data_IF_763490192521
#
_entry.id   IF_763490192521
#
_cell.length_a   1.000
_cell.length_b   1.000
_cell.length_c   1.000
_cell.angle_alpha   90.00
_cell.angle_beta   90.00
_cell.angle_gamma   90.00
#
_symmetry.space_group_name_H-M   'P 1'
#
loop_
_entity.id
_entity.type
_entity.pdbx_description
1 polymer ?
#
# COMPACT_ATOMS: atom_id res chain seq x y z
N UNK A 1 -25.89 10.45 -27.86
CA UNK A 1 -24.95 11.11 -26.28
C UNK A 1 -24.07 10.96 -26.24
N UNK A 2 -23.59 12.19 -26.60
CA UNK A 2 -21.74 11.84 -26.22
C UNK A 2 -21.55 12.15 -24.82
N UNK A 3 -21.23 10.94 -23.99
CA UNK A 3 -21.12 10.77 -22.08
C UNK A 3 -19.67 12.34 -22.32
N UNK A 4 -19.87 13.48 -21.55
CA UNK A 4 -19.20 14.48 -21.33
C UNK A 4 -17.95 13.74 -20.81
N UNK A 5 -16.85 13.49 -21.42
CA UNK A 5 -15.25 13.03 -20.56
C UNK A 5 -14.70 13.83 -19.69
N UNK A 6 -15.39 13.58 -18.44
CA UNK A 6 -14.43 13.98 -17.23
C UNK A 6 -13.11 13.83 -17.29
N UNK A 7 -12.67 15.11 -17.67
CA UNK A 7 -11.10 15.22 -16.72
C UNK A 7 -10.66 14.80 -15.88
N UNK A 8 -9.32 13.96 -15.53
CA UNK A 8 -8.65 13.36 -14.25
C UNK A 8 -8.60 14.77 -13.44
N UNK A 9 -8.44 15.89 -13.70
CA UNK A 9 -8.38 17.63 -13.00
C UNK A 9 -9.78 17.89 -12.64
N UNK A 10 -10.83 17.80 -13.66
CA UNK A 10 -12.38 17.52 -12.87
C UNK A 10 -12.91 16.72 -11.93
N UNK A 11 -12.39 15.51 -11.72
CA UNK A 11 -12.23 14.59 -10.89
C UNK A 11 -11.80 14.50 -9.47
N UNK A 12 -10.51 14.89 -9.69
CA UNK A 12 -9.69 15.60 -8.73
C UNK A 12 -10.09 16.56 -7.68
N UNK A 13 -10.70 18.01 -8.60
CA UNK A 13 -11.40 18.84 -7.84
C UNK A 13 -12.75 18.59 -7.19
N UNK A 14 -13.32 17.65 -8.28
CA UNK A 14 -14.52 16.98 -7.33
C UNK A 14 -14.50 16.78 -6.43
N UNK A 15 -13.78 15.63 -6.38
CA UNK A 15 -13.44 14.59 -5.12
C UNK A 15 -12.63 15.16 -4.06
N UNK A 16 -12.44 16.15 -3.86
CA UNK A 16 -11.09 17.33 -2.82
C UNK A 16 -12.17 18.25 -2.46
N UNK A 17 -13.45 18.66 -3.44
CA UNK A 17 -14.36 19.30 -2.93
C UNK A 17 -15.22 18.29 -2.07
N UNK A 18 -15.95 17.08 -2.41
CA UNK A 18 -16.73 16.44 -1.32
C UNK A 18 -16.07 16.14 -0.22
N UNK A 19 -14.61 15.58 -0.45
CA UNK A 19 -14.13 15.30 1.19
C UNK A 19 -13.79 16.32 2.25
N UNK A 20 -14.23 17.45 1.42
CA UNK A 20 -13.96 19.07 2.23
C UNK A 20 -15.27 18.95 2.91
N UNK A 21 -16.31 19.44 1.92
CA UNK A 21 -17.88 19.16 2.60
C UNK A 21 -17.80 18.21 3.44
N UNK A 22 -17.62 16.96 3.15
CA UNK A 22 -17.49 15.44 4.67
C UNK A 22 -16.57 16.17 5.80
N UNK A 23 -15.40 16.46 5.90
CA UNK A 23 -14.93 17.34 6.38
C UNK A 23 -15.64 18.36 7.46
N UNK A 24 -16.06 19.22 6.70
CA UNK A 24 -16.55 20.12 7.76
C UNK A 24 -18.35 20.11 8.02
N UNK A 25 -18.46 19.20 7.90
CA UNK A 25 -19.67 18.25 8.28
C UNK A 25 -19.73 17.49 9.96
N UNK A 26 -18.21 17.29 9.73
CA UNK A 26 -17.91 16.17 11.12
C UNK A 26 -18.16 16.59 12.27
N UNK A 27 -18.44 16.16 13.16
CA UNK A 27 -18.82 16.65 14.62
C UNK A 27 -18.24 17.31 15.81
N UNK A 28 -16.95 16.86 15.55
CA UNK A 28 -15.89 17.33 16.38
C UNK A 28 -14.80 17.72 15.53
N UNK A 29 -14.14 19.06 16.14
CA UNK A 29 -12.76 19.55 15.50
C UNK A 29 -11.68 19.09 14.70
N UNK A 30 -11.31 17.95 15.88
CA UNK A 30 -9.87 17.04 15.16
C UNK A 30 -10.46 16.65 14.24
N UNK A 31 -11.58 15.88 14.13
CA UNK A 31 -12.61 14.86 13.06
C UNK A 31 -12.11 15.69 11.85
N UNK A 32 -12.69 16.75 12.01
CA UNK A 32 -12.89 18.06 10.85
C UNK A 32 -11.32 18.07 10.22
N UNK A 33 -10.57 18.88 11.18
CA UNK A 33 -9.09 18.65 10.72
C UNK A 33 -8.17 17.58 10.09
N UNK A 34 -8.68 16.41 11.06
CA UNK A 34 -8.26 15.30 10.35
C UNK A 34 -8.72 14.77 8.30
N UNK A 35 -9.99 15.01 8.77
CA UNK A 35 -10.59 15.02 7.77
C UNK A 35 -10.08 15.87 6.46
N UNK A 36 -10.01 17.20 6.71
CA UNK A 36 -8.95 18.20 6.03
C UNK A 36 -8.02 18.16 5.40
N UNK A 37 -6.87 17.38 6.02
CA UNK A 37 -5.65 16.90 6.17
C UNK A 37 -5.71 15.86 4.50
N UNK A 38 -6.71 15.04 4.99
CA UNK A 38 -6.90 13.79 4.12
C UNK A 38 -7.40 14.32 2.59
N UNK A 39 -8.27 15.39 2.74
CA UNK A 39 -8.73 15.99 1.66
C UNK A 39 -7.69 16.84 0.68
N UNK A 40 -6.74 17.09 1.23
CA UNK A 40 -5.89 17.54 0.97
C UNK A 40 -4.64 16.80 0.27
N UNK A 41 -4.00 16.07 1.18
CA UNK A 41 -3.41 15.10 1.24
C UNK A 41 -3.84 14.23 -0.25
N UNK A 42 -4.71 14.13 -0.70
CA UNK A 42 -5.52 13.28 -2.25
C UNK A 42 -4.44 14.04 -3.39
N UNK A 43 -5.18 15.28 -3.65
CA UNK A 43 -4.25 15.89 -5.13
C UNK A 43 -2.40 15.97 -4.58
N UNK A 44 -2.28 16.47 -3.01
CA UNK A 44 -0.78 16.75 -3.09
C UNK A 44 -0.03 14.51 -3.63
N UNK A 45 -0.51 13.56 -2.72
CA UNK A 45 -0.28 12.50 -3.30
C UNK A 45 -0.06 11.95 -4.61
N UNK A 46 -1.51 12.69 -5.54
CA UNK A 46 -1.38 12.05 -7.19
C UNK A 46 0.49 12.80 -7.66
N UNK A 47 0.09 14.10 -7.02
CA UNK A 47 1.29 14.78 -7.67
C UNK A 47 2.99 14.10 -7.23
N UNK A 48 2.73 14.18 -5.93
CA UNK A 48 3.87 12.98 -5.58
C UNK A 48 4.15 12.15 -5.68
N UNK A 49 3.38 10.82 -6.34
CA UNK A 49 3.13 9.71 -6.86
C UNK A 49 3.82 9.58 -8.19
N UNK A 50 2.95 10.81 -9.03
CA UNK A 50 3.91 11.40 -10.50
C UNK A 50 5.02 11.29 -10.64
N UNK A 51 5.44 12.33 -9.61
CA UNK A 51 7.02 12.54 -9.59
C UNK A 51 7.56 11.79 -9.39
N UNK A 52 7.45 11.04 -8.62
CA UNK A 52 8.40 9.46 -7.89
C UNK A 52 8.23 8.50 -8.84
N UNK A 53 7.54 8.22 -9.73
CA UNK A 53 6.97 7.31 -10.70
C UNK A 53 7.67 7.52 -12.23
N UNK A 54 8.18 9.59 -12.07
CA UNK A 54 8.49 9.65 -13.53
C UNK A 54 10.31 9.63 -13.05
N UNK A 55 10.75 10.17 -11.94
CA UNK A 55 12.01 10.32 -11.46
C UNK A 55 13.13 9.62 -11.12
N UNK A 56 12.08 8.31 -9.90
CA UNK A 56 12.73 7.76 -9.48
C UNK A 56 13.59 6.51 -10.34
N UNK A 57 12.63 5.79 -10.76
CA UNK A 57 13.34 4.92 -11.82
C UNK A 57 14.17 5.28 -12.50
N UNK A 58 14.55 6.24 -12.99
CA UNK A 58 15.29 7.19 -14.11
C UNK A 58 16.58 7.53 -12.63
N UNK A 59 16.74 7.84 -12.30
CA UNK A 59 17.60 7.95 -11.14
C UNK A 59 18.42 6.65 -10.40
N UNK A 60 17.56 5.63 -10.43
CA UNK A 60 17.86 4.07 -9.97
C UNK A 60 18.56 3.54 -11.29
N UNK A 61 18.50 4.57 -12.47
CA UNK A 61 18.82 3.54 -14.04
C UNK A 61 18.15 2.46 -14.21
N UNK A 62 16.57 2.31 -14.20
CA UNK A 62 16.27 1.19 -14.46
C UNK A 62 15.29 1.37 -15.24
N UNK A 63 15.21 2.88 -15.79
CA UNK A 63 14.91 2.57 -16.98
C UNK A 63 15.35 4.22 -17.95
N UNK A 64 15.63 4.80 -19.05
CA UNK A 64 16.21 5.80 -19.63
C UNK A 64 14.58 6.96 -19.41
N UNK A 65 15.01 8.35 -19.68
CA UNK A 65 14.37 9.47 -19.21
C UNK A 65 12.84 8.91 -20.87
N UNK A 66 11.33 9.02 -19.97
CA UNK A 66 10.51 8.81 -20.83
C UNK A 66 9.91 10.02 -21.00
N UNK A 67 9.05 9.97 -22.30
CA UNK A 67 7.99 10.89 -22.64
C UNK A 67 6.78 11.08 -21.67
N UNK A 68 6.26 11.98 -22.23
CA UNK A 68 4.36 12.38 -21.09
C UNK A 68 3.96 10.87 -20.98
N UNK A 69 2.98 10.84 -19.40
CA UNK A 69 2.93 9.68 -19.01
C UNK A 69 1.69 9.54 -20.11
N UNK A 70 1.13 8.11 -20.04
CA UNK A 70 0.16 7.40 -21.10
C UNK A 70 -1.02 7.82 -20.02
N UNK A 71 -2.36 8.19 -21.03
CA UNK A 71 -3.44 8.67 -20.61
C UNK A 71 -4.44 7.45 -19.25
N UNK A 72 -3.85 6.26 -19.91
CA UNK A 72 -4.40 5.41 -18.48
C UNK A 72 -3.95 5.33 -17.53
N UNK A 73 -2.15 5.29 -17.60
CA UNK A 73 -1.33 5.10 -16.65
C UNK A 73 -2.06 6.48 -15.47
N UNK A 74 -2.43 7.45 -16.22
CA UNK A 74 -2.50 8.51 -15.29
C UNK A 74 -3.94 8.62 -14.51
N UNK A 75 -5.24 7.72 -15.16
CA UNK A 75 -6.62 7.37 -14.79
C UNK A 75 -5.98 6.25 -13.67
N UNK A 76 -5.14 5.46 -13.29
CA UNK A 76 -5.06 4.63 -12.66
C UNK A 76 -4.49 5.25 -11.50
N UNK A 77 -3.28 5.73 -11.63
CA UNK A 77 -2.49 6.95 -10.52
C UNK A 77 -3.65 7.63 -9.67
N UNK A 78 -4.39 7.68 -10.17
CA UNK A 78 -6.04 8.81 -9.69
C UNK A 78 -6.91 7.69 -8.74
N UNK A 79 -7.29 7.17 -9.58
CA UNK A 79 -7.87 5.97 -8.89
C UNK A 79 -7.52 5.53 -7.69
N UNK A 80 -6.07 4.96 -7.62
CA UNK A 80 -5.21 4.10 -6.31
C UNK A 80 -5.12 5.22 -5.53
N UNK A 81 -5.03 6.44 -5.42
CA UNK A 81 -4.67 7.47 -4.68
C UNK A 81 -6.46 7.84 -4.19
N UNK A 82 -7.35 8.00 -5.26
CA UNK A 82 -8.75 8.46 -4.54
C UNK A 82 -9.29 7.14 -3.09
N UNK A 83 -9.24 5.42 -3.84
CA UNK A 83 -9.17 4.89 -3.04
C UNK A 83 -8.40 5.03 -1.54
N UNK A 84 -7.37 4.99 -1.41
CA UNK A 84 -6.82 5.14 -0.45
C UNK A 84 -7.07 6.38 0.55
N UNK A 85 -7.53 7.74 -0.14
CA UNK A 85 -7.98 8.60 0.55
C UNK A 85 -9.56 8.47 0.54
N UNK A 86 -10.35 7.41 -0.14
CA UNK A 86 -11.84 7.00 0.55
C UNK A 86 -11.89 6.42 1.65
N UNK A 87 -10.61 5.53 1.98
CA UNK A 87 -10.38 4.50 2.73
C UNK A 87 -10.16 5.32 3.90
N UNK A 88 -9.30 5.64 3.90
CA UNK A 88 -8.48 6.94 5.25
C UNK A 88 -9.58 7.74 5.80
N UNK A 89 -10.83 8.20 4.76
CA UNK A 89 -12.03 8.92 5.50
C UNK A 89 -13.14 7.89 6.38
N UNK A 90 -13.05 6.68 5.66
CA UNK A 90 -14.12 6.01 6.33
C UNK A 90 -13.42 5.21 7.69
N UNK A 91 -12.34 5.00 7.28
CA UNK A 91 -11.68 5.11 8.92
C UNK A 91 -11.95 5.84 10.02
N UNK A 92 -11.46 7.84 9.45
CA UNK A 92 -11.90 8.36 10.67
C UNK A 92 -13.42 8.41 10.64
N UNK A 93 -14.50 7.69 10.25
CA UNK A 93 -16.02 7.33 11.42
C UNK A 93 -15.70 6.69 12.35
N UNK A 94 -14.67 5.65 12.32
CA UNK A 94 -14.30 4.87 13.62
C UNK A 94 -13.28 4.66 14.29
N UNK A 95 -12.11 5.56 13.90
CA UNK A 95 -11.01 5.68 14.67
C UNK A 95 -10.71 6.42 15.16
N UNK A 96 -9.96 7.28 16.39
CA UNK A 96 -9.56 8.37 16.72
C UNK A 96 -8.33 8.93 15.76
N UNK A 97 -8.20 10.34 15.62
CA UNK A 97 -8.03 11.04 14.11
C UNK A 97 -6.54 11.12 13.98
N UNK A 98 -5.41 10.79 15.08
CA UNK A 98 -4.41 10.51 15.13
C UNK A 98 -3.61 8.94 14.17
N UNK A 99 -4.59 8.01 14.25
CA UNK A 99 -4.26 6.83 14.16
C UNK A 99 -4.91 6.85 12.31
N UNK A 100 -6.03 7.49 12.59
CA UNK A 100 -6.57 7.60 11.05
C UNK A 100 -5.35 8.25 9.80
N UNK A 101 -4.59 9.25 10.51
CA UNK A 101 -3.79 10.00 9.62
C UNK A 101 -2.08 8.99 9.57
N UNK A 102 -2.08 8.15 10.68
CA UNK A 102 -1.13 7.25 10.34
C UNK A 102 -1.28 6.00 9.15
N UNK A 103 -2.39 5.23 9.76
CA UNK A 103 -3.61 4.65 8.60
C UNK A 103 -3.37 5.21 7.03
N UNK A 104 -3.44 6.60 6.90
CA UNK A 104 -3.74 7.14 5.54
C UNK A 104 -1.73 7.14 5.11
N UNK A 105 -0.98 7.61 5.66
CA UNK A 105 0.03 7.44 5.43
C UNK A 105 0.68 6.37 5.00
N UNK A 106 0.26 5.34 5.46
CA UNK A 106 0.96 3.86 5.51
C UNK A 106 -0.25 3.07 3.87
N UNK A 107 -0.88 3.50 3.97
CA UNK A 107 -2.01 3.25 2.65
C UNK A 107 -1.41 4.08 1.21
N UNK A 108 -0.97 4.97 1.29
CA UNK A 108 -0.83 6.35 0.79
C UNK A 108 1.01 5.49 0.19
N UNK A 109 1.70 5.24 0.78
CA UNK A 109 3.31 4.96 0.83
C UNK A 109 2.63 3.17 -0.11
N UNK A 110 2.11 2.24 0.59
CA UNK A 110 1.76 1.19 0.19
C UNK A 110 0.87 1.38 -1.42
N UNK A 111 0.14 2.49 -1.48
CA UNK A 111 -0.65 2.72 -3.00
C UNK A 111 0.80 2.63 -4.01
N UNK A 112 1.58 3.87 -3.73
CA UNK A 112 2.72 4.08 -4.49
C UNK A 112 4.00 2.84 -4.87
N UNK A 113 3.87 2.10 -3.74
CA UNK A 113 4.30 0.68 -4.32
C UNK A 113 3.58 -0.12 -5.12
N UNK A 114 2.43 -0.32 -4.76
CA UNK A 114 2.00 -0.63 -5.74
C UNK A 114 2.32 -0.26 -7.78
N UNK A 115 2.06 0.82 -7.41
CA UNK A 115 2.14 1.41 -8.42
C UNK A 115 3.40 1.31 -9.40
N UNK A 116 4.71 1.00 -8.61
CA UNK A 116 6.03 0.83 -9.06
C UNK A 116 6.33 -0.60 -9.23
N UNK A 117 5.05 -1.36 -8.45
CA UNK A 117 5.41 -2.88 -8.91
C UNK A 117 4.82 -3.45 -10.02
N UNK A 118 3.90 -2.45 -10.32
CA UNK A 118 3.05 -3.10 -11.18
C UNK A 118 3.55 -2.45 -12.97
N UNK A 119 3.96 -1.39 -12.65
CA UNK A 119 4.27 -0.50 -13.62
C UNK A 119 5.91 -0.79 -14.08
N UNK A 120 6.68 -1.47 -12.82
CA UNK A 120 7.97 -1.42 -13.14
C UNK A 120 8.91 -2.10 -13.05
N UNK A 121 7.77 -3.44 -12.41
CA UNK A 121 8.09 -4.93 -11.70
C UNK A 121 9.62 -4.74 -11.09
N UNK A 122 9.44 -3.59 -9.82
CA UNK A 122 10.52 -2.96 -9.48
C UNK A 122 9.94 -2.57 -7.72
N UNK A 123 10.65 -3.20 -7.18
CA UNK A 123 10.27 -2.34 -5.52
C UNK A 123 11.62 -1.42 -5.36
N UNK A 124 11.26 0.29 -5.11
CA UNK A 124 12.03 0.80 -4.36
C UNK A 124 12.75 1.06 -3.06
N UNK A 125 13.76 0.39 -2.60
CA UNK A 125 14.12 0.66 -1.54
C UNK A 125 14.60 1.90 -1.03
N UNK A 126 14.67 2.97 -1.86
CA UNK A 126 14.27 4.46 -1.72
C UNK A 126 12.59 5.13 -0.95
N UNK A 127 11.84 4.12 -1.13
CA UNK A 127 10.40 4.14 -0.67
C UNK A 127 10.28 2.84 0.67
N UNK A 128 10.60 2.05 0.34
CA UNK A 128 10.72 1.08 1.74
C UNK A 128 11.00 1.28 2.98
N UNK A 129 12.47 1.92 2.73
CA UNK A 129 13.06 2.58 3.73
C UNK A 129 12.58 3.08 4.50
N UNK A 130 12.19 4.66 4.16
CA UNK A 130 11.55 5.46 4.66
C UNK A 130 9.94 4.89 5.41
N UNK A 131 9.48 3.86 4.05
CA UNK A 131 8.28 3.42 4.43
C UNK A 131 8.25 2.72 5.80
N UNK A 132 8.90 1.41 6.33
CA UNK A 132 9.45 0.54 7.54
C UNK A 132 9.88 2.04 8.63
N UNK A 133 10.76 2.88 8.84
CA UNK A 133 11.05 3.82 9.38
C UNK A 133 9.98 4.53 9.99
N UNK A 134 9.15 5.38 8.79
CA UNK A 134 7.59 6.02 9.24
C UNK A 134 6.88 5.05 10.23
N UNK A 135 6.76 3.40 9.84
CA UNK A 135 5.77 2.67 10.41
C UNK A 135 6.75 2.61 11.99
N UNK A 136 7.54 2.15 12.24
CA UNK A 136 8.39 2.35 13.70
C UNK A 136 7.75 3.87 14.45
N UNK A 137 7.79 4.98 13.81
CA UNK A 137 8.14 6.01 13.96
C UNK A 137 6.63 6.30 14.57
N UNK A 138 5.72 6.23 13.66
CA UNK A 138 4.39 5.92 14.27
C UNK A 138 3.73 4.73 15.02
N UNK A 139 4.15 3.95 15.30
CA UNK A 139 4.42 2.89 16.47
C UNK A 139 4.60 3.58 17.73
N UNK A 140 5.70 4.25 17.85
CA UNK A 140 6.64 5.12 18.81
C UNK A 140 5.43 5.97 19.46
N UNK A 141 5.14 6.77 18.55
CA UNK A 141 4.46 7.98 18.43
C UNK A 141 2.95 7.86 19.09
N UNK A 142 2.42 6.51 18.45
CA UNK A 142 1.39 6.13 19.11
C UNK A 142 1.36 5.49 20.76
N UNK A 143 2.96 5.03 20.92
CA UNK A 143 2.54 4.19 22.21
C UNK A 143 3.00 2.54 22.04
N UNK A 144 3.37 2.02 21.26
CA UNK A 144 3.07 0.78 20.84
C UNK A 144 4.61 0.18 19.58
N UNK A 145 5.17 1.01 20.16
CA UNK A 145 6.48 0.35 19.46
C UNK A 145 7.00 -1.16 19.96
N UNK A 146 7.04 -1.37 20.78
CA UNK A 146 7.51 -2.78 20.58
C UNK A 146 6.51 -4.21 19.68
N UNK A 147 5.33 -3.26 19.73
CA UNK A 147 4.64 -4.33 18.81
C UNK A 147 4.74 -3.89 17.07
N UNK A 148 5.76 -2.88 17.20
CA UNK A 148 5.92 -2.14 15.56
C UNK A 148 7.30 -2.99 15.23
N UNK A 149 8.23 -2.88 16.33
CA UNK A 149 9.02 -3.75 15.98
C UNK A 149 8.91 -5.13 15.96
N UNK A 150 8.33 -5.65 16.66
CA UNK A 150 7.69 -7.03 16.88
C UNK A 150 7.29 -7.54 15.19
N UNK A 151 6.10 -6.92 15.12
CA UNK A 151 5.91 -6.82 13.66
C UNK A 151 6.43 -6.62 12.50
N UNK A 152 7.45 -6.16 12.45
CA UNK A 152 8.63 -5.64 11.78
C UNK A 152 10.06 -6.78 11.21
N UNK A 153 10.26 -7.66 12.45
CA UNK A 153 11.11 -8.26 12.86
C UNK A 153 10.14 -9.77 12.34
N UNK A 154 8.98 -10.23 12.54
CA UNK A 154 8.16 -11.40 12.77
C UNK A 154 7.77 -11.45 11.04
N UNK A 155 7.69 -10.22 10.54
CA UNK A 155 7.73 -9.67 8.79
C UNK A 155 8.47 -10.35 8.23
N UNK A 156 9.92 -9.63 8.87
CA UNK A 156 11.61 -9.92 8.42
C UNK A 156 11.57 -12.13 8.28
N UNK A 157 11.07 -12.52 9.16
CA UNK A 157 11.45 -13.59 9.65
C UNK A 157 10.60 -14.61 8.72
N UNK A 158 9.26 -14.34 8.97
CA UNK A 158 7.99 -14.97 8.51
C UNK A 158 8.01 -14.61 6.87
N UNK A 159 8.17 -13.71 6.44
CA UNK A 159 8.29 -13.37 5.08
C UNK A 159 9.70 -14.48 4.21
N UNK A 160 10.79 -13.81 4.70
CA UNK A 160 12.03 -14.91 4.57
C UNK A 160 12.01 -16.39 4.47
N UNK A 161 10.64 -17.03 5.71
CA UNK A 161 10.98 -18.47 5.31
C UNK A 161 9.74 -19.36 4.75
N UNK A 162 8.52 -18.18 4.15
CA UNK A 162 7.90 -18.05 3.22
C UNK A 162 8.51 -18.23 1.73
N UNK A 163 9.14 -16.94 1.40
CA UNK A 163 9.94 -16.72 0.12
C UNK A 163 11.06 -17.98 -0.27
N UNK A 164 11.69 -18.28 0.70
CA UNK A 164 12.35 -19.49 0.74
C UNK A 164 11.81 -21.06 0.91
N UNK A 165 10.73 -21.09 1.43
CA UNK A 165 10.03 -21.97 1.06
C UNK A 165 9.35 -22.57 -0.56
N UNK A 166 8.89 -21.40 -1.11
CA UNK A 166 8.42 -20.76 -2.06
C UNK A 166 9.87 -21.32 -3.09
N UNK A 167 11.07 -20.42 -3.06
CA UNK A 167 12.05 -21.06 -3.60
C UNK A 167 12.87 -22.17 -3.70
N UNK A 168 12.67 -23.03 -3.02
CA UNK A 168 12.61 -24.71 -3.01
C UNK A 168 11.28 -25.44 -3.61
N UNK A 169 10.22 -24.61 -3.52
CA UNK A 169 9.10 -25.66 -3.87
C UNK A 169 9.18 -25.41 -5.81
N UNK A 170 9.32 -24.19 -5.75
CA UNK A 170 9.63 -23.37 -7.31
C UNK A 170 10.78 -23.91 -8.10
N UNK A 171 11.59 -24.10 -7.38
CA UNK A 171 12.41 -23.82 -8.10
C UNK A 171 13.08 -23.05 -8.41
N UNK A 172 12.95 -22.00 -8.34
CA UNK A 172 13.17 -20.52 -8.93
C UNK A 172 13.76 -19.48 -7.69
N UNK A 173 14.58 -18.46 -7.91
CA UNK A 173 14.87 -17.38 -7.01
C UNK A 173 14.32 -16.43 -6.90
N UNK A 174 13.29 -16.36 -5.81
CA UNK A 174 12.12 -15.90 -5.22
C UNK A 174 12.67 -14.45 -4.28
N UNK A 175 13.71 -14.92 -3.85
CA UNK A 175 14.47 -14.39 -2.50
C UNK A 175 15.02 -13.04 -3.07
N UNK A 176 13.81 -12.08 -3.08
CA UNK A 176 13.94 -11.04 -3.18
C UNK A 176 14.32 -9.72 -1.73
N UNK A 177 15.53 -9.33 -1.52
CA UNK A 177 15.40 -8.26 -0.42
C UNK A 177 14.46 -7.14 -0.33
N UNK A 178 14.20 -6.88 -1.26
CA UNK A 178 13.32 -5.89 -1.49
C UNK A 178 11.84 -6.60 -1.27
N UNK A 179 11.15 -7.90 -1.07
CA UNK A 179 9.80 -7.90 -1.01
C UNK A 179 10.10 -8.59 0.70
N UNK A 180 11.26 -8.70 1.14
CA UNK A 180 11.20 -8.75 2.83
C UNK A 180 11.30 -7.61 3.57
N UNK A 181 11.55 -6.65 2.63
CA UNK A 181 11.73 -5.48 3.02
C UNK A 181 10.44 -4.66 3.20
N UNK A 182 9.65 -4.74 2.06
CA UNK A 182 8.24 -4.61 2.43
C UNK A 182 7.44 -5.34 3.28
N UNK A 183 7.60 -6.39 3.48
CA UNK A 183 6.98 -7.57 4.15
C UNK A 183 7.66 -6.74 5.72
N UNK A 184 8.27 -6.82 5.66
CA UNK A 184 8.77 -5.76 7.32
C UNK A 184 8.48 -4.28 7.27
N UNK A 185 8.12 -3.38 6.61
CA UNK A 185 7.59 -2.61 6.56
C UNK A 185 6.03 -2.62 6.49
N UNK A 186 5.17 -3.58 5.95
CA UNK A 186 3.76 -3.60 6.42
C UNK A 186 3.68 -4.47 7.87
N UNK A 187 4.69 -4.88 8.49
CA UNK A 187 4.71 -5.83 9.49
C UNK A 187 4.67 -4.20 10.60
N UNK A 188 5.49 -3.39 10.33
CA UNK A 188 5.83 -2.39 11.57
C UNK A 188 4.65 -1.57 11.43
N UNK A 189 3.82 -1.59 10.58
CA UNK A 189 2.61 -0.45 10.43
C UNK A 189 1.47 -1.71 11.17
N UNK A 190 1.20 -2.85 10.62
CA UNK A 190 0.26 -3.49 11.19
C UNK A 190 0.36 -3.48 12.67
N UNK A 191 1.72 -4.04 13.33
CA UNK A 191 1.92 -4.68 14.51
C UNK A 191 2.13 -6.07 14.66
N UNK A 192 2.18 -6.49 15.97
CA UNK A 192 2.49 -7.88 16.28
C UNK A 192 0.66 -8.27 16.46
N UNK A 193 -0.42 -7.66 16.86
CA UNK A 193 -1.25 -8.06 17.34
C UNK A 193 -1.78 -8.64 15.58
N UNK A 194 -2.05 -7.54 14.64
CA UNK A 194 -3.03 -7.23 13.17
C UNK A 194 -1.91 -8.45 12.54
N UNK A 195 -0.79 -9.13 12.61
CA UNK A 195 0.25 -9.60 12.26
C UNK A 195 -0.47 -10.87 11.05
N UNK A 196 -0.87 -11.92 11.94
CA UNK A 196 -1.82 -13.39 11.07
C UNK A 196 -2.76 -12.46 10.77
N UNK A 197 -3.59 -11.78 10.87
CA UNK A 197 -4.64 -11.30 9.88
C UNK A 197 -4.09 -10.83 8.49
N UNK A 198 -3.00 -9.95 8.89
CA UNK A 198 -2.57 -9.46 7.61
C UNK A 198 -1.77 -10.50 7.09
N UNK A 199 -0.87 -11.55 7.35
CA UNK A 199 -0.24 -12.47 6.26
C UNK A 199 -1.99 -13.02 5.79
N UNK A 200 -2.63 -13.48 6.61
CA UNK A 200 -4.15 -14.30 5.93
C UNK A 200 -4.20 -13.57 5.18
N UNK A 201 -4.98 -12.20 5.22
CA UNK A 201 -5.93 -11.70 3.95
C UNK A 201 -4.68 -11.27 2.80
N UNK A 202 -3.38 -10.73 3.13
CA UNK A 202 -2.20 -10.95 2.12
C UNK A 202 -2.13 -12.20 1.22
N UNK A 203 -2.16 -13.36 2.03
CA UNK A 203 -2.20 -14.59 1.47
C UNK A 203 -3.41 -15.01 0.38
N UNK A 204 -4.70 -14.67 1.11
CA UNK A 204 -5.76 -14.60 -0.20
C UNK A 204 -5.94 -13.63 -1.13
N UNK A 205 -4.80 -12.61 -0.78
CA UNK A 205 -4.64 -12.07 -1.94
C UNK A 205 -3.94 -12.02 -2.88
N UNK A 206 -3.20 -12.62 -3.04
CA UNK A 206 -2.24 -13.44 -3.40
C UNK A 206 -2.56 -14.41 -4.30
N UNK A 207 -3.49 -15.71 -3.59
CA UNK A 207 -4.01 -16.55 -4.40
C UNK A 207 -5.18 -15.96 -5.11
N UNK A 208 -6.06 -14.76 -4.97
CA UNK A 208 -6.81 -14.36 -5.81
C UNK A 208 -6.49 -13.79 -7.35
N UNK A 209 -4.99 -12.82 -6.61
CA UNK A 209 -4.29 -12.30 -8.15
C UNK A 209 -3.42 -13.39 -9.21
N UNK A 210 -2.91 -14.28 -8.51
CA UNK A 210 -2.72 -15.86 -8.88
C UNK A 210 -3.72 -16.30 -10.43
N UNK A 211 -5.40 -16.51 -9.71
CA UNK A 211 -6.10 -16.97 -10.48
C UNK A 211 -6.46 -16.05 -11.34
N UNK A 212 -6.37 -14.93 -11.19
CA UNK A 212 -6.73 -13.44 -11.94
C UNK A 212 -5.78 -13.75 -13.08
N UNK A 213 -4.58 -13.70 -13.04
CA UNK A 213 -3.88 -13.62 -13.72
C UNK A 213 -3.27 -15.15 -14.55
N UNK A 214 -3.53 -16.12 -14.25
CA UNK A 214 -3.71 -17.46 -14.62
C UNK A 214 -5.01 -16.96 -15.91
N UNK A 215 -5.94 -16.84 -15.68
CA UNK A 215 -7.12 -16.35 -16.25
C UNK A 215 -7.13 -15.21 -17.77
N UNK A 216 -6.04 -14.22 -17.24
CA UNK A 216 -5.71 -13.42 -18.06
C UNK A 216 -4.42 -13.30 -19.20
N UNK A 217 -3.77 -14.59 -19.20
CA UNK A 217 -2.51 -15.02 -19.51
C UNK A 217 -1.29 -14.06 -19.75
N UNK A 218 -1.39 -13.24 -18.68
CA UNK A 218 -0.72 -12.05 -18.02
C UNK A 218 0.67 -12.66 -17.64
N UNK A 219 2.22 -12.80 -17.97
CA UNK A 219 3.25 -13.34 -17.33
C UNK A 219 3.06 -12.78 -15.52
N UNK A 220 3.59 -13.93 -14.84
CA UNK A 220 3.04 -13.42 -13.29
C UNK A 220 4.83 -13.24 -13.17
N UNK A 221 5.57 -12.62 -13.71
CA UNK A 221 7.37 -12.90 -14.37
C UNK A 221 7.59 -11.65 -14.58
N UNK A 222 8.08 -10.54 -13.87
CA UNK A 222 9.43 -9.26 -14.56
C UNK A 222 10.45 -9.58 -13.95
N UNK A 223 11.25 -9.95 -15.42
CA UNK A 223 13.13 -10.25 -14.82
C UNK A 223 13.19 -8.76 -14.51
N UNK A 224 13.85 -9.16 -13.18
CA UNK A 224 14.63 -7.86 -12.72
C UNK A 224 15.25 -7.03 -13.76
N UNK A 225 15.09 -5.96 -14.47
CA UNK A 225 16.19 -5.42 -15.04
C UNK A 225 17.76 -5.07 -14.87
N UNK A 226 17.88 -5.31 -13.56
CA UNK A 226 19.57 -5.17 -13.29
C UNK A 226 20.44 -6.55 -13.03
N UNK A 227 19.68 -7.30 -13.32
CA UNK A 227 20.48 -8.61 -13.11
C UNK A 227 21.45 -9.30 -13.89
N UNK A 228 22.67 -8.89 -14.94
CA UNK A 228 23.62 -9.59 -15.39
C UNK A 228 23.77 -10.35 -15.15
N UNK A 229 23.63 -11.62 -14.21
CA UNK A 229 24.16 -12.65 -13.76
C UNK A 229 22.45 -13.43 -14.40
N UNK A 230 21.62 -13.50 -13.23
CA UNK A 230 20.69 -14.55 -13.25
C UNK A 230 19.38 -14.01 -13.45
N UNK A 231 18.48 -13.62 -14.04
CA UNK A 231 16.92 -12.99 -13.55
C UNK A 231 16.30 -13.83 -12.43
N UNK A 232 16.02 -12.76 -11.67
CA UNK A 232 15.47 -13.03 -10.45
C UNK A 232 13.95 -12.88 -10.38
N UNK A 233 13.22 -13.99 -9.94
CA UNK A 233 11.76 -14.22 -10.61
C UNK A 233 10.95 -13.57 -9.65
N UNK A 234 10.40 -12.27 -9.85
CA UNK A 234 9.25 -11.53 -8.62
C UNK A 234 8.01 -12.00 -9.20
N UNK A 235 6.72 -12.63 -7.79
CA UNK A 235 5.71 -12.30 -7.87
C UNK A 235 5.52 -10.35 -7.46
N UNK A 236 4.18 -9.73 -8.24
CA UNK A 236 3.54 -8.56 -7.71
C UNK A 236 3.51 -8.73 -6.19
N UNK A 237 3.96 -8.69 -5.36
CA UNK A 237 3.85 -8.91 -3.54
C UNK A 237 3.37 -7.57 -3.18
N UNK A 238 3.60 -6.75 -3.67
CA UNK A 238 2.50 -5.14 -3.12
C UNK A 238 1.48 -4.79 -3.21
N UNK A 239 0.72 -5.50 -4.34
CA UNK A 239 -0.73 -5.33 -4.33
C UNK A 239 -1.15 -6.36 -3.18
N UNK A 240 -0.93 -7.88 -2.91
CA UNK A 240 -1.29 -8.37 -1.95
C UNK A 240 -1.24 -8.10 -0.38
N UNK A 241 0.15 -6.97 -0.43
CA UNK A 241 0.19 -6.90 1.00
C UNK A 241 -0.26 -5.23 1.64
N UNK A 242 -0.55 -4.84 0.05
CA UNK A 242 -0.97 -3.20 0.52
C UNK A 242 -2.97 -3.49 0.92
N UNK A 243 -3.67 -4.55 0.18
CA UNK A 243 -5.07 -4.88 0.50
C UNK A 243 -4.73 -5.90 1.39
N UNK A 244 -3.99 -6.56 1.75
CA UNK A 244 -4.06 -7.55 2.91
C UNK A 244 -3.79 -5.93 4.59
N UNK A 245 -3.10 -4.59 4.25
CA UNK A 245 -3.01 -4.05 5.04
C UNK A 245 -4.30 -2.99 5.89
N UNK A 246 -4.88 -2.53 4.07
CA UNK A 246 -6.17 -2.12 4.14
C UNK A 246 -7.37 -2.81 4.57
N UNK A 247 -7.63 -4.33 4.73
CA UNK A 247 -8.40 -5.13 5.56
C UNK A 247 -8.22 -4.93 7.14
N UNK A 248 -7.13 -5.20 7.47
CA UNK A 248 -6.60 -5.13 8.68
C UNK A 248 -6.64 -3.63 9.29
N UNK A 249 -6.30 -2.66 8.87
CA UNK A 249 -7.02 -1.71 9.26
C UNK A 249 -8.49 -1.13 9.43
N UNK A 250 -9.42 -1.82 8.23
CA UNK A 250 -10.70 -1.62 8.49
C UNK A 250 -11.34 -2.37 9.12
N UNK A 251 -10.88 -4.04 9.61
CA UNK A 251 -11.47 -5.02 10.61
C UNK A 251 -11.34 -4.42 11.61
N UNK A 252 -9.61 -3.82 12.54
CA UNK A 252 -9.25 -3.55 13.50
C UNK A 252 -10.40 -2.76 14.36
N UNK A 253 -10.93 -1.33 13.37
CA UNK A 253 -11.64 -0.53 13.63
C UNK A 253 -13.32 -0.59 13.29
N UNK A 254 -13.84 -2.47 13.04
CA UNK A 254 -14.90 -1.85 12.99
C UNK A 254 -15.75 -2.97 14.17
N UNK A 255 -16.10 -2.12 14.75
CA UNK A 255 -16.85 -2.40 16.14
C UNK A 255 -18.07 -3.70 16.33
N UNK A 256 -18.43 -4.47 14.63
CA UNK A 256 -19.64 -5.12 14.82
C UNK A 256 -18.44 -6.62 14.56
N UNK A 257 -17.07 -6.94 14.44
CA UNK A 257 -16.59 -8.19 14.35
C UNK A 257 -16.81 -8.77 15.60
N UNK A 258 -17.05 -10.40 15.02
CA UNK A 258 -17.11 -11.96 15.92
C UNK A 258 -15.69 -11.84 16.91
N UNK A 259 -16.19 -12.48 18.12
CA UNK A 259 -14.93 -12.85 18.68
C UNK A 259 -13.33 -13.47 18.16
N UNK A 260 -13.59 -14.42 17.27
CA UNK A 260 -12.16 -14.97 16.99
C UNK A 260 -12.09 -14.07 15.80
N UNK A 261 -12.62 -13.16 15.23
CA UNK A 261 -11.65 -12.25 14.23
C UNK A 261 -10.85 -11.44 15.19
N UNK A 262 -11.66 -10.57 16.44
CA UNK A 262 -11.23 -9.75 16.79
C UNK A 262 -9.55 -10.07 17.78
N UNK A 263 -9.73 -11.68 18.01
CA UNK A 263 -8.84 -12.79 18.49
C UNK A 263 -7.26 -12.32 17.29
N UNK A 264 -8.04 -13.00 15.91
CA UNK A 264 -6.78 -12.73 15.18
C UNK A 264 -6.14 -11.44 14.90
N UNK A 265 -6.98 -9.95 15.58
CA UNK A 265 -6.15 -8.71 15.31
C UNK A 265 -5.48 -8.14 16.68
N UNK A 266 -5.55 -9.27 17.32
CA UNK A 266 -5.12 -8.60 18.79
C UNK A 266 -5.30 -8.62 19.74
N UNK A 267 -6.78 -8.59 19.68
CA UNK A 267 -7.87 -8.09 20.69
C UNK A 267 -7.99 -9.75 21.72
#
# INVERSE_FOLDING_TARGET
>A
MRTPRMTDATLQVGATLAMLVWSLLARTVPAALAGMCIALLFPLSVRVCALALRWLPVAAGVRPPMEAPNSQQQHELVAGCLLAAACSLTLLIYTPPSIVLADGVALHLANLLVQFDRREGWLPNAILMPMLLCGLLAGAALGHAGSAIGGACVGWMLGGAGLFGLSMTRRGNFMSAADLLLLSACGAWVGLGGFWAFLFLSGIGFWAMRGLRRNTHTPMVQAAVCSTAHPVWRYPTALPCAVGMLMVFLLRNSPALPYWAQFMLGG
#
